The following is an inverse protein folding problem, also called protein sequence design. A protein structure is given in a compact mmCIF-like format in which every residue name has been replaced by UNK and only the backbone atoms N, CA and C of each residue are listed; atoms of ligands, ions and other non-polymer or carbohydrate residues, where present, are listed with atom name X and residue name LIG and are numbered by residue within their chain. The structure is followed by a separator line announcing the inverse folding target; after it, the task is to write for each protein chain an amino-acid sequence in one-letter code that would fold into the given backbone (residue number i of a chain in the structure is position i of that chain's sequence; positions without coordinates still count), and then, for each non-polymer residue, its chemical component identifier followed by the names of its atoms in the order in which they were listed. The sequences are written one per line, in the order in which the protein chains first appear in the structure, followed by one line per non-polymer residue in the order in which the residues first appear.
data_IF_414177896257
#
_entry.id   IF_414177896257
#
_cell.length_a   1.000
_cell.length_b   1.000
_cell.length_c   1.000
_cell.angle_alpha   90.00
_cell.angle_beta   90.00
_cell.angle_gamma   90.00
#
_symmetry.space_group_name_H-M   'P 1'
#
loop_
_entity.id
_entity.type
_entity.pdbx_description
1 polymer ?
#
# COMPACT_ATOMS: atom_id res chain seq x y z
N UNK A 1 10.81 18.51 -10.35
CA UNK A 1 10.90 18.41 -8.64
C UNK A 1 11.01 17.02 -8.00
N UNK A 2 11.83 16.57 -7.58
CA UNK A 2 12.00 15.61 -6.54
C UNK A 2 11.10 15.99 -5.36
N UNK A 3 10.14 15.41 -5.16
CA UNK A 3 9.64 15.42 -3.67
C UNK A 3 10.15 14.82 -2.90
N UNK A 4 10.25 15.45 -1.51
CA UNK A 4 11.28 14.73 -0.23
C UNK A 4 10.51 13.24 0.28
N UNK A 5 11.44 12.37 0.49
CA UNK A 5 10.88 11.36 1.04
C UNK A 5 10.32 11.43 2.45
N UNK A 6 9.16 11.31 3.14
CA UNK A 6 8.50 10.91 4.45
C UNK A 6 8.35 9.88 4.66
N UNK A 7 8.55 9.97 6.47
CA UNK A 7 8.28 8.82 7.01
C UNK A 7 7.21 8.98 8.50
N UNK A 8 6.11 9.12 8.43
CA UNK A 8 5.27 9.53 9.41
C UNK A 8 5.15 8.16 10.56
N UNK A 9 4.67 8.05 11.50
CA UNK A 9 4.35 7.19 12.63
C UNK A 9 2.82 6.81 12.52
N UNK A 10 2.87 5.47 12.36
CA UNK A 10 1.21 4.98 12.20
C UNK A 10 0.59 4.48 13.61
N UNK A 11 -0.45 5.25 13.84
CA UNK A 11 -0.76 4.64 15.27
C UNK A 11 -2.19 3.92 14.78
N UNK A 12 -2.23 3.09 15.99
CA UNK A 12 -3.58 2.02 15.64
C UNK A 12 -4.91 3.21 15.01
N UNK A 13 -4.68 4.16 15.47
CA UNK A 13 -6.46 4.77 14.46
C UNK A 13 -6.01 4.96 13.53
N UNK A 14 -4.29 5.58 13.28
CA UNK A 14 -4.61 5.96 11.75
C UNK A 14 -4.30 4.58 10.55
N UNK A 15 -3.70 3.16 11.03
CA UNK A 15 -3.98 2.04 10.74
C UNK A 15 -5.71 1.73 10.92
N UNK A 16 -6.73 1.97 11.51
CA UNK A 16 -7.41 1.60 11.48
C UNK A 16 -8.33 2.53 10.08
N UNK A 17 -7.95 3.91 10.74
CA UNK A 17 -8.31 4.60 9.23
C UNK A 17 -7.98 4.11 7.93
N UNK A 18 -6.82 4.05 7.64
CA UNK A 18 -6.25 3.14 6.41
C UNK A 18 -7.04 1.65 6.17
N UNK A 19 -7.68 1.23 7.11
CA UNK A 19 -8.30 -0.02 6.57
C UNK A 19 -10.28 0.27 5.77
N UNK A 20 -9.99 1.27 7.10
CA UNK A 20 -11.77 1.68 6.67
C UNK A 20 -11.32 2.65 5.28
N UNK A 21 -10.43 2.87 4.75
CA UNK A 21 -10.78 4.20 3.65
C UNK A 21 -11.59 4.81 3.79
N UNK A 22 -11.90 6.27 4.26
CA UNK A 22 -13.12 7.03 4.48
C UNK A 22 -12.65 8.19 3.56
N UNK A 23 -11.56 7.73 2.58
CA UNK A 23 -11.32 8.89 1.34
C UNK A 23 -12.03 8.48 0.31
N UNK A 24 -12.20 9.18 -1.20
CA UNK A 24 -12.72 9.31 -1.87
C UNK A 24 -11.69 8.23 -2.97
N UNK A 25 -10.41 7.99 -2.76
CA UNK A 25 -9.32 7.12 -3.90
C UNK A 25 -9.21 5.59 -3.42
N UNK A 26 -9.18 4.90 -4.24
CA UNK A 26 -8.48 3.61 -4.37
C UNK A 26 -7.01 3.64 -3.54
N UNK A 27 -6.84 2.80 -2.33
CA UNK A 27 -5.98 3.16 -1.64
C UNK A 27 -5.11 1.42 -1.87
N UNK A 28 -3.96 1.29 -2.53
CA UNK A 28 -3.15 0.03 -2.32
C UNK A 28 -1.89 0.47 -1.11
N UNK A 29 -2.01 -0.63 0.15
CA UNK A 29 -1.34 -0.63 1.16
C UNK A 29 -0.25 -2.00 0.95
N UNK A 30 1.13 -1.72 1.26
CA UNK A 30 1.89 -2.86 1.13
C UNK A 30 2.49 -2.39 2.46
N UNK A 31 2.63 -4.05 3.65
CA UNK A 31 3.55 -4.15 4.40
C UNK A 31 4.91 -4.76 4.39
N UNK A 32 5.59 -4.16 4.91
CA UNK A 32 7.10 -4.34 4.46
C UNK A 32 8.25 -4.41 5.46
N UNK A 33 9.57 -4.98 5.37
CA UNK A 33 10.53 -4.02 6.78
C UNK A 33 11.61 -4.27 6.31
N UNK A 34 12.25 -3.77 6.54
CA UNK A 34 13.84 -3.93 6.02
C UNK A 34 15.16 -4.81 5.88
N UNK A 35 14.70 -5.92 7.03
CA UNK A 35 15.03 -7.45 6.53
C UNK A 35 14.15 -8.35 5.19
N UNK A 36 13.05 -7.48 5.05
CA UNK A 36 12.31 -8.54 4.29
C UNK A 36 13.16 -8.45 2.63
N UNK A 37 13.81 -9.33 2.05
CA UNK A 37 14.19 -9.44 0.84
C UNK A 37 13.46 -9.47 0.21
N UNK A 38 12.11 -10.44 -0.06
CA UNK A 38 11.09 -10.40 -1.00
C UNK A 38 10.98 -8.51 -1.29
N UNK A 39 10.24 -8.32 -0.38
CA UNK A 39 9.73 -6.71 0.37
C UNK A 39 10.44 -5.57 -0.65
N UNK A 40 11.86 -5.49 -0.08
CA UNK A 40 12.56 -4.94 -1.02
C UNK A 40 12.99 -4.96 -2.75
N UNK A 41 12.36 -6.19 -2.98
CA UNK A 41 12.76 -6.52 -4.65
C UNK A 41 11.39 -5.83 -5.43
N UNK A 42 10.64 -5.74 -4.67
CA UNK A 42 9.27 -5.49 -5.07
C UNK A 42 8.54 -3.82 -5.06
N UNK A 43 9.63 -3.23 -4.04
CA UNK A 43 9.10 -1.69 -3.74
C UNK A 43 9.34 -0.85 -5.26
N UNK A 44 10.30 -1.26 -5.95
CA UNK A 44 10.51 -0.58 -7.27
C UNK A 44 9.46 -0.76 -8.47
N UNK A 45 8.46 -1.68 -8.14
CA UNK A 45 7.16 -2.14 -8.55
C UNK A 45 5.75 -0.94 -7.67
N UNK A 46 6.17 -0.83 -6.99
CA UNK A 46 4.64 0.30 -5.97
C UNK A 46 5.76 1.76 -6.46
N UNK A 47 6.42 2.04 -6.05
CA UNK A 47 7.13 3.37 -6.61
C UNK A 47 6.73 3.57 -8.02
N UNK A 48 6.64 2.69 -9.18
CA UNK A 48 6.30 2.49 -10.31
C UNK A 48 4.68 2.77 -10.77
N UNK A 49 3.99 2.13 -9.46
CA UNK A 49 2.95 2.32 -10.06
C UNK A 49 2.24 3.66 -9.26
N UNK A 50 2.89 4.29 -7.98
CA UNK A 50 2.67 5.46 -7.19
C UNK A 50 2.77 6.56 -8.46
N UNK A 51 3.80 6.74 -9.38
CA UNK A 51 4.26 7.65 -10.22
C UNK A 51 3.07 7.53 -11.38
N UNK A 52 2.68 6.12 -12.21
CA UNK A 52 1.75 6.48 -12.63
C UNK A 52 0.34 6.56 -12.81
N UNK A 53 -0.10 6.37 -11.72
CA UNK A 53 -1.62 6.40 -10.68
C UNK A 53 -1.44 7.57 -9.92
N UNK A 54 -0.19 8.35 -9.40
CA UNK A 54 -0.65 9.05 -8.12
C UNK A 54 -1.51 10.60 -8.46
N UNK A 55 -1.76 10.42 -9.54
CA UNK A 55 -2.58 11.68 -10.25
C UNK A 55 -4.02 11.57 -10.65
N UNK A 56 -4.16 10.47 -10.00
CA UNK A 56 -5.75 10.10 -10.11
C UNK A 56 -6.56 9.88 -8.75
N UNK A 57 -7.69 9.44 -8.74
CA UNK A 57 -8.30 9.11 -7.35
C UNK A 57 -7.67 7.62 -6.64
N UNK A 58 -6.61 7.75 -6.84
CA UNK A 58 -5.53 6.26 -6.44
C UNK A 58 -4.21 7.10 -5.27
N UNK A 59 -3.81 6.38 -4.40
CA UNK A 59 -2.90 6.00 -3.26
C UNK A 59 -2.21 5.13 -2.91
N UNK A 60 -0.72 5.20 -3.30
CA UNK A 60 0.23 3.88 -2.93
C UNK A 60 0.66 4.50 -1.48
N UNK A 61 0.29 3.86 -0.23
CA UNK A 61 0.65 3.44 1.03
C UNK A 61 1.36 2.48 1.28
N UNK A 62 2.85 2.82 1.80
CA UNK A 62 3.49 1.88 2.56
C UNK A 62 3.27 1.79 3.88
N UNK A 63 3.59 0.50 4.92
CA UNK A 63 3.59 0.39 5.98
C UNK A 63 4.90 -0.01 6.31
N UNK A 64 6.25 -0.05 7.21
CA UNK A 64 7.21 -0.15 7.32
C UNK A 64 6.37 -0.96 8.94
N UNK A 65 7.11 -2.47 9.13
CA UNK A 65 7.05 -3.15 10.43
C UNK A 65 7.70 -3.14 11.55
N UNK A 66 9.16 -2.69 11.05
CA UNK A 66 9.81 -2.05 11.94
C UNK A 66 9.42 -1.44 13.08
N UNK A 67 10.59 -1.85 14.41
CA UNK A 67 10.19 -0.88 15.54
C UNK A 67 10.46 0.62 15.25
N UNK A 68 9.73 1.46 16.29
CA UNK A 68 9.73 2.98 16.09
C UNK A 68 11.55 2.60 16.13
N UNK A 69 12.29 2.76 16.71
CA UNK A 69 13.49 2.95 17.06
C UNK A 69 14.75 2.77 15.63
N UNK A 70 13.88 1.94 14.77
CA UNK A 70 14.78 1.77 13.52
C UNK A 70 14.26 2.38 12.43
N UNK A 71 13.60 3.85 12.52
CA UNK A 71 13.42 4.78 11.66
C UNK A 71 14.72 5.65 10.89
N UNK A 72 15.61 4.94 11.42
CA UNK A 72 16.70 5.82 10.15
C UNK A 72 16.75 4.61 9.26
N UNK A 73 17.16 3.46 9.67
CA UNK A 73 17.25 2.29 8.31
C UNK A 73 16.12 2.34 7.41
N UNK A 74 14.83 2.56 7.48
CA UNK A 74 13.58 2.73 7.06
C UNK A 74 13.92 3.86 6.12
N UNK A 75 13.91 4.93 6.73
CA UNK A 75 14.37 6.11 5.97
C UNK A 75 15.81 5.87 4.62
N UNK A 76 16.61 5.10 5.07
CA UNK A 76 17.92 5.10 4.23
C UNK A 76 17.09 4.48 3.03
N UNK A 77 16.50 3.08 3.41
CA UNK A 77 15.70 2.48 2.29
C UNK A 77 14.69 3.42 1.05
N UNK A 78 14.08 3.87 1.70
CA UNK A 78 13.05 4.26 1.17
C UNK A 78 13.81 5.77 0.48
N UNK A 79 14.62 6.47 0.70
CA UNK A 79 15.44 7.24 -0.25
C UNK A 79 16.36 6.64 -1.36
N UNK A 80 17.30 5.55 -0.85
CA UNK A 80 17.51 5.19 -1.72
C UNK A 80 16.86 4.75 -3.02
N UNK A 81 15.60 4.43 -2.83
CA UNK A 81 14.16 3.73 -3.32
C UNK A 81 13.54 5.15 -4.21
N UNK A 82 14.06 6.46 -3.74
CA UNK A 82 13.48 7.72 -3.66
C UNK A 82 11.84 7.27 -3.73
N UNK A 83 11.41 6.53 -2.93
CA UNK A 83 9.72 6.45 -2.28
C UNK A 83 9.30 7.36 -1.73
N UNK A 84 8.24 8.36 -2.62
CA UNK A 84 7.63 9.46 -2.50
C UNK A 84 5.94 9.45 -2.11
N UNK A 85 6.19 7.90 -2.34
CA UNK A 85 4.42 7.29 -1.60
C UNK A 85 4.15 7.98 -0.45
N UNK A 86 3.07 7.63 0.29
CA UNK A 86 2.78 7.90 1.83
C UNK A 86 3.42 6.32 2.52
N UNK A 87 4.84 7.26 3.26
CA UNK A 87 5.37 5.92 3.85
C UNK A 87 4.96 6.07 5.58
N UNK A 88 4.63 5.50 6.11
CA UNK A 88 4.11 4.89 7.50
C UNK A 88 5.53 3.97 8.37
N UNK A 89 5.30 4.59 9.75
CA UNK A 89 6.34 3.37 10.32
C UNK A 89 5.43 2.94 11.74
N UNK A 90 5.44 1.36 12.05
CA UNK A 90 5.31 1.79 13.42
C UNK A 90 5.60 3.11 14.94
N UNK A 91 4.14 3.42 14.90
CA UNK A 91 4.11 4.42 16.58
C UNK A 91 4.71 3.92 17.61
N UNK A 92 4.61 2.25 17.61
CA UNK A 92 4.89 2.08 19.39
C UNK A 92 5.52 0.43 18.78
N UNK A 93 6.19 -0.13 20.29
CA UNK A 93 6.66 -1.28 19.86
C UNK A 93 5.75 -2.41 19.87
N UNK A 94 4.42 -1.85 20.10
CA UNK A 94 3.04 -2.66 20.11
C UNK A 94 2.43 -3.48 18.98
N UNK A 95 3.30 -3.83 18.07
CA UNK A 95 3.23 -4.27 16.87
C UNK A 95 2.06 -4.94 16.54
N UNK A 96 1.85 -6.09 17.14
CA UNK A 96 0.75 -6.76 17.77
C UNK A 96 -0.59 -5.91 17.17
N UNK A 97 -1.40 -5.09 18.48
CA UNK A 97 -2.00 -4.12 18.55
C UNK A 97 -2.19 -3.27 17.02
N UNK A 98 -0.84 -3.27 16.97
CA UNK A 98 -1.24 -2.44 15.50
C UNK A 98 -1.46 -3.07 14.05
N UNK A 99 -1.06 -4.07 14.02
CA UNK A 99 -0.86 -4.97 12.87
C UNK A 99 -2.68 -5.61 13.12
N UNK A 100 -3.15 -5.59 13.98
CA UNK A 100 -4.71 -6.64 14.36
C UNK A 100 -5.18 -5.16 14.00
N UNK A 101 -5.31 -4.23 14.40
CA UNK A 101 -5.78 -2.46 13.67
C UNK A 101 -6.29 -2.18 12.55
N UNK A 102 -5.54 -3.27 11.75
CA UNK A 102 -5.33 -3.03 9.70
C UNK A 102 -6.00 -4.40 9.68
N UNK A 103 -5.71 -5.35 10.39
CA UNK A 103 -6.26 -6.83 10.08
C UNK A 103 -6.38 -7.88 11.16
N UNK A 104 -7.02 -8.17 11.41
CA UNK A 104 -7.22 -9.19 12.79
C UNK A 104 -6.84 -10.04 12.29
N UNK A 105 -6.82 -10.68 11.54
CA UNK A 105 -6.77 -12.04 11.15
C UNK A 105 -5.53 -12.41 10.59
N UNK A 106 -4.49 -11.43 10.40
CA UNK A 106 -3.19 -11.45 9.69
C UNK A 106 -2.12 -11.82 10.74
N UNK A 107 -1.87 -12.75 10.47
CA UNK A 107 0.08 -12.99 11.45
C UNK A 107 1.02 -12.38 11.48
N UNK A 108 1.13 -11.20 10.97
CA UNK A 108 2.18 -10.29 10.72
C UNK A 108 3.08 -10.70 9.72
N UNK A 109 3.27 -11.69 8.91
CA UNK A 109 4.07 -11.93 8.15
C UNK A 109 3.68 -10.94 6.66
N UNK A 110 5.49 -10.49 6.61
CA UNK A 110 5.33 -9.80 5.21
C UNK A 110 5.79 -10.53 4.03
N UNK A 111 6.31 -9.99 2.96
CA UNK A 111 5.12 -8.90 2.50
C UNK A 111 4.06 -9.00 2.24
N UNK A 112 2.95 -7.98 3.00
CA UNK A 112 1.61 -8.20 2.62
C UNK A 112 0.70 -6.88 1.93
N UNK A 113 0.27 -7.28 1.46
CA UNK A 113 -0.26 -6.26 0.15
C UNK A 113 -2.00 -6.24 0.53
N UNK A 114 -2.33 -4.97 0.23
CA UNK A 114 -4.25 -5.19 0.16
C UNK A 114 -4.60 -3.87 -0.77
N UNK A 115 -5.56 -3.81 -1.73
CA UNK A 115 -6.17 -3.08 -2.52
C UNK A 115 -7.75 -2.69 -2.10
N UNK A 116 -7.42 -1.62 -1.69
CA UNK A 116 -9.13 -1.29 -0.28
C UNK A 116 -9.50 0.31 -1.49
N UNK A 117 -10.75 -0.72 -2.07
CA UNK A 117 -11.64 0.77 -2.28
C UNK A 117 -12.13 2.07 -1.50
N UNK A 118 -12.43 3.19 -1.88
CA UNK A 118 -13.58 4.07 -0.95
C UNK A 118 -14.19 2.90 -0.15
N UNK A 119 -14.50 3.69 1.28
CA UNK A 119 -15.43 2.99 2.09
C UNK A 119 -15.09 1.41 2.65
N UNK A 120 -13.80 1.02 2.21
CA UNK A 120 -13.03 -0.01 3.45
C UNK A 120 -13.17 -1.90 2.51
N UNK A 121 -14.09 -1.91 1.41
CA UNK A 121 -13.87 -2.88 0.91
C UNK A 121 -12.70 -2.95 0.24
N UNK A 122 -12.27 -4.59 0.49
CA UNK A 122 -10.94 -4.90 0.12
C UNK A 122 -11.10 -5.80 -1.14
N UNK A 123 -10.38 -5.60 -2.14
CA UNK A 123 -10.57 -5.99 -3.75
C UNK A 123 -9.40 -7.07 -3.75
N UNK A 124 -8.39 -6.91 -3.23
CA UNK A 124 -7.17 -7.64 -3.48
C UNK A 124 -7.17 -8.13 -2.34
N UNK A 125 -6.13 -9.23 -1.41
CA UNK A 125 -5.77 -9.45 -0.39
C UNK A 125 -4.61 -10.38 -0.91
N UNK A 126 -3.25 -9.95 -0.66
CA UNK A 126 -2.44 -11.09 -0.30
C UNK A 126 -0.87 -11.10 0.53
N UNK A 127 -0.50 -12.41 0.99
CA UNK A 127 0.54 -12.42 1.99
C UNK A 127 1.44 -12.87 1.05
N UNK A 128 3.24 -12.31 0.58
CA UNK A 128 3.98 -12.85 0.04
C UNK A 128 3.55 -12.12 -1.70
N UNK A 129 4.81 -12.46 -2.47
CA UNK A 129 5.00 -11.40 -3.56
C UNK A 129 3.64 -11.82 -3.82
N UNK A 130 3.34 -10.01 -5.02
CA UNK A 130 2.50 -9.91 -6.00
C UNK A 130 3.03 -10.40 -7.41
N UNK A 131 2.71 -10.07 -8.31
CA UNK A 131 2.53 -9.73 -9.61
C UNK A 131 2.25 -8.61 -10.05
N UNK A 132 3.05 -7.97 -10.79
CA UNK A 132 2.54 -5.95 -10.88
C UNK A 132 1.79 -6.07 -12.15
N UNK A 133 1.87 -7.13 -12.94
CA UNK A 133 0.83 -6.53 -14.21
C UNK A 133 -0.85 -7.08 -13.49
N UNK A 134 -0.81 -7.70 -12.44
CA UNK A 134 -2.07 -8.20 -11.50
C UNK A 134 -2.52 -7.51 -11.04
N UNK A 135 -1.81 -6.52 -10.48
CA UNK A 135 -2.12 -4.84 -9.40
C UNK A 135 -2.21 -3.96 -10.57
N UNK A 136 -1.91 -3.80 -11.48
CA UNK A 136 -1.98 -2.56 -12.56
C UNK A 136 -3.01 -3.01 -13.22
N UNK A 137 -3.76 -4.23 -13.71
CA UNK A 137 -5.36 -4.75 -14.10
C UNK A 137 -6.18 -4.43 -12.91
N UNK A 138 -5.76 -4.69 -12.24
CA UNK A 138 -6.80 -4.48 -10.37
C UNK A 138 -7.11 -2.93 -10.02
N UNK A 139 -5.63 -2.06 -9.84
CA UNK A 139 -6.08 -0.60 -10.27
C UNK A 139 -7.20 -0.22 -11.24
N UNK A 140 -6.78 -0.33 -12.34
CA UNK A 140 -7.51 0.11 -13.36
C UNK A 140 -8.99 -0.54 -13.28
N UNK A 141 -9.35 -1.62 -13.16
CA UNK A 141 -10.53 -2.20 -12.81
C UNK A 141 -11.73 -1.48 -11.44
N UNK A 142 -10.82 -0.89 -10.84
CA UNK A 142 -11.60 -0.31 -9.37
C UNK A 142 -10.68 1.44 -9.36
N UNK A 143 -10.63 1.70 -10.29
CA UNK A 143 -10.31 3.36 -10.58
C UNK A 143 -11.92 3.72 -10.85
N UNK A 144 -11.67 4.96 -9.84
CA UNK A 144 -13.43 5.77 -10.64
C UNK A 144 -13.12 6.09 -12.13
N UNK A 145 -14.52 6.17 -12.54
CA UNK A 145 -14.19 6.28 -14.43
C UNK A 145 -14.45 7.73 -14.65
N UNK A 146 -12.86 8.61 -14.75
CA UNK A 146 -12.84 9.94 -14.67
C UNK A 146 -13.37 10.39 -15.71
N UNK A 147 -13.04 9.86 -16.92
CA UNK A 147 -13.18 10.67 -18.59
C UNK A 147 -14.05 9.70 -19.37
N UNK A 148 -14.39 8.11 -18.88
CA UNK A 148 -15.22 7.52 -20.10
C UNK A 148 -16.18 6.51 -19.15
N UNK A 149 -17.30 6.58 -19.37
CA UNK A 149 -18.31 5.65 -18.76
C UNK A 149 -18.27 4.05 -19.51
N UNK A 150 -18.14 3.15 -18.07
CA UNK A 150 -17.76 1.67 -18.65
C UNK A 150 -16.09 1.31 -18.55
N UNK A 151 -15.25 2.01 -18.23
CA UNK A 151 -14.07 1.96 -18.49
C UNK A 151 -14.01 0.81 -17.08
N UNK A 152 -14.09 0.88 -15.88
CA UNK A 152 -14.47 -0.11 -15.03
C UNK A 152 -14.78 -2.16 -15.64
N UNK A 153 -15.87 -1.89 -16.17
CA UNK A 153 -16.66 -2.51 -16.51
C UNK A 153 -15.91 -3.04 -17.74
N UNK A 154 -15.12 -2.71 -18.44
CA UNK A 154 -14.11 -3.62 -19.68
C UNK A 154 -12.90 -3.86 -18.90
N UNK A 155 -12.17 -3.76 -17.64
CA UNK A 155 -11.62 -4.35 -16.89
C UNK A 155 -11.79 -5.48 -16.07
N UNK A 156 -13.43 -5.56 -15.65
CA UNK A 156 -13.70 -6.71 -15.01
C UNK A 156 -14.06 -7.41 -15.73
N UNK A 157 -14.48 -7.71 -17.27
CA UNK A 157 -14.45 -8.70 -18.31
C UNK A 157 -13.53 -9.64 -18.44
N UNK A 158 -12.13 -9.08 -17.72
CA UNK A 158 -10.71 -10.36 -18.33
C UNK A 158 -10.15 -10.94 -17.32
N UNK A 159 -10.81 -10.74 -16.25
CA UNK A 159 -9.82 -11.19 -14.89
C UNK A 159 -10.34 -12.57 -14.75
N UNK A 160 -11.34 -13.20 -14.98
CA UNK A 160 -11.84 -14.60 -14.98
C UNK A 160 -11.01 -15.62 -16.24
N UNK A 161 -10.13 -15.54 -16.60
CA UNK A 161 -9.23 -16.30 -17.95
C UNK A 161 -8.01 -16.52 -17.59
#
# INVERSE_FOLDING_TARGET
ESKPVQLLPASVGELTSLRKNPTGKLVLVNFWATWCGPCRQEMPDFQTIHRMYGHRAFEVVTVSINYPDEKPGVLSVLNKLRATSRNLLLGSSDIYSLLAAFDANWNAAVPYTALIRPGGEVVYQRQGTINPLKIKRLIMANLADDDYVGHQAYWLTDSDK
#
